data_IF_774419327983
#
_entry.id   IF_774419327983
#
_cell.length_a   1.000
_cell.length_b   1.000
_cell.length_c   1.000
_cell.angle_alpha   90.00
_cell.angle_beta   90.00
_cell.angle_gamma   90.00
#
_symmetry.space_group_name_H-M   'P 1'
#
loop_
_entity.id
_entity.type
_entity.pdbx_description
1 polymer ?
#
# COMPACT_ATOMS: atom_id res chain seq x y z
N UNK A 1 30.84 32.76 9.61
CA UNK A 1 30.88 30.78 9.67
C UNK A 1 29.20 30.13 10.22
N UNK A 2 29.01 29.45 9.32
CA UNK A 2 27.97 28.54 9.79
C UNK A 2 27.73 27.78 11.43
N UNK A 3 26.62 27.88 11.37
CA UNK A 3 26.49 26.97 12.94
C UNK A 3 26.96 25.65 12.88
N UNK A 4 27.80 24.89 13.77
CA UNK A 4 28.05 23.76 13.60
C UNK A 4 26.93 22.96 14.63
N UNK A 5 26.14 23.48 14.96
CA UNK A 5 24.84 22.32 15.08
C UNK A 5 24.31 21.69 14.15
N UNK A 6 24.12 22.43 13.06
CA UNK A 6 23.30 22.03 12.11
C UNK A 6 24.03 20.15 11.33
N UNK A 7 24.94 20.34 11.56
CA UNK A 7 25.78 18.94 11.18
C UNK A 7 24.99 17.39 12.11
N UNK A 8 24.85 17.35 12.99
CA UNK A 8 24.54 16.94 14.09
C UNK A 8 22.97 16.29 13.57
N UNK A 9 22.21 17.66 12.85
CA UNK A 9 21.05 17.38 12.68
C UNK A 9 20.37 16.61 11.64
N UNK A 10 21.03 16.99 10.57
CA UNK A 10 20.92 16.20 9.47
C UNK A 10 21.47 14.89 9.07
N UNK A 11 22.67 14.73 9.84
CA UNK A 11 22.98 13.01 9.92
C UNK A 11 22.28 12.04 10.77
N UNK A 12 21.35 13.05 11.87
CA UNK A 12 20.17 11.93 12.93
C UNK A 12 18.86 12.28 11.69
N UNK A 13 18.50 12.74 10.91
CA UNK A 13 17.56 12.91 10.13
C UNK A 13 17.64 11.82 8.76
N UNK A 14 19.31 12.08 8.43
CA UNK A 14 19.60 11.06 7.16
C UNK A 14 19.32 9.63 7.45
N UNK A 15 19.84 9.64 9.11
CA UNK A 15 19.88 8.00 9.94
C UNK A 15 18.38 7.81 9.55
N UNK A 16 17.44 8.41 10.03
CA UNK A 16 16.16 8.00 10.36
C UNK A 16 15.47 7.45 9.02
N UNK A 17 16.00 8.26 8.03
CA UNK A 17 14.78 7.58 6.85
C UNK A 17 16.16 6.60 6.48
N UNK A 18 17.41 6.75 6.51
CA UNK A 18 17.71 5.36 6.16
C UNK A 18 17.76 4.05 6.48
N UNK A 19 17.30 4.14 7.98
CA UNK A 19 16.29 3.10 8.93
C UNK A 19 15.43 2.50 8.11
N UNK A 20 14.59 3.29 7.78
CA UNK A 20 13.78 3.56 6.98
C UNK A 20 13.33 3.03 5.98
N UNK A 21 14.38 2.25 4.97
CA UNK A 21 14.92 2.13 3.84
C UNK A 21 15.65 1.57 3.70
N UNK A 22 15.85 0.12 4.44
CA UNK A 22 17.75 -0.14 5.09
C UNK A 22 18.19 -1.13 4.07
N UNK A 23 17.32 -1.17 2.72
CA UNK A 23 17.43 -2.06 1.39
C UNK A 23 18.71 -0.72 0.44
N UNK A 24 18.57 0.60 0.73
CA UNK A 24 18.85 1.39 -0.14
C UNK A 24 20.45 1.31 0.38
N UNK A 25 21.60 1.36 -0.60
CA UNK A 25 22.84 2.00 -0.15
C UNK A 25 22.74 3.15 -0.09
N UNK A 26 23.36 4.30 0.85
CA UNK A 26 24.41 5.79 0.74
C UNK A 26 23.93 5.91 -0.60
N UNK A 27 24.72 5.58 -1.70
CA UNK A 27 24.69 6.30 -3.05
C UNK A 27 22.79 6.27 -3.51
N UNK A 28 22.16 5.54 -3.39
CA UNK A 28 20.99 5.32 -3.58
C UNK A 28 19.91 6.27 -3.06
N UNK A 29 20.22 6.09 -1.78
CA UNK A 29 19.59 7.68 -0.67
C UNK A 29 19.89 8.71 -1.26
N UNK A 30 20.98 9.07 -1.91
CA UNK A 30 21.38 10.60 -2.63
C UNK A 30 20.67 10.48 -3.76
N UNK A 31 20.60 9.07 -4.27
CA UNK A 31 19.97 9.33 -5.59
C UNK A 31 18.60 9.53 -5.60
N UNK A 32 17.29 9.16 -4.63
CA UNK A 32 16.35 9.62 -4.02
C UNK A 32 16.55 10.96 -3.50
N UNK A 33 16.89 11.60 -2.87
CA UNK A 33 17.27 12.77 -2.58
C UNK A 33 17.58 13.93 -3.83
N UNK A 34 18.38 13.24 -4.55
CA UNK A 34 18.05 14.07 -6.11
C UNK A 34 17.36 14.26 -6.80
N UNK A 35 16.59 13.24 -7.05
CA UNK A 35 15.06 13.03 -7.55
C UNK A 35 14.12 14.02 -6.78
N UNK A 36 14.05 14.23 -5.73
CA UNK A 36 13.70 14.76 -4.85
C UNK A 36 13.89 16.86 -5.11
N UNK A 37 14.89 17.04 -5.95
CA UNK A 37 15.60 18.39 -5.98
C UNK A 37 16.56 18.44 -5.01
N UNK A 38 16.81 17.61 -4.17
CA UNK A 38 18.13 18.52 -3.52
C UNK A 38 19.92 18.59 -4.31
N UNK A 39 20.35 19.47 -4.52
CA UNK A 39 21.18 19.77 -5.21
C UNK A 39 22.58 19.98 -4.38
N UNK A 40 23.36 20.56 -5.23
CA UNK A 40 24.56 21.18 -4.51
C UNK A 40 24.10 22.49 -3.89
N UNK A 41 23.39 23.37 -4.54
CA UNK A 41 22.55 24.80 -4.35
C UNK A 41 21.69 24.63 -3.07
N UNK A 42 21.98 23.81 -3.19
CA UNK A 42 20.60 23.36 -1.68
C UNK A 42 21.01 23.79 -0.60
N UNK A 43 20.34 24.46 0.46
CA UNK A 43 20.06 24.71 1.97
C UNK A 43 19.93 23.88 2.42
N UNK A 44 20.53 23.47 3.95
CA UNK A 44 20.66 22.93 5.00
C UNK A 44 18.89 22.97 5.78
N UNK A 45 18.20 23.62 5.18
CA UNK A 45 16.80 24.19 5.70
C UNK A 45 16.32 22.55 4.32
N UNK A 46 16.12 23.24 3.65
CA UNK A 46 15.98 22.60 2.17
C UNK A 46 16.09 20.80 2.34
N UNK A 47 17.78 20.94 2.63
CA UNK A 47 17.36 19.32 2.76
C UNK A 47 16.95 18.50 4.03
N UNK A 48 16.80 19.14 4.71
CA UNK A 48 15.74 18.53 6.16
C UNK A 48 14.52 18.33 6.06
N UNK A 49 14.15 19.38 5.61
CA UNK A 49 12.83 19.56 4.70
C UNK A 49 12.42 18.32 3.48
N UNK A 50 13.15 17.82 3.00
CA UNK A 50 12.91 16.79 1.86
C UNK A 50 13.38 15.45 2.78
N UNK A 51 13.95 15.22 3.78
CA UNK A 51 14.48 14.34 4.07
C UNK A 51 12.97 14.12 5.53
N UNK A 52 12.73 15.02 6.22
CA UNK A 52 11.71 14.79 6.78
C UNK A 52 10.43 14.55 6.35
N UNK A 53 10.39 15.19 4.73
CA UNK A 53 9.35 14.41 4.11
C UNK A 53 9.19 12.62 3.83
N UNK A 54 10.42 12.61 3.49
CA UNK A 54 10.73 11.12 3.40
C UNK A 54 10.56 10.66 4.37
N UNK A 55 11.29 10.47 5.45
CA UNK A 55 10.91 9.82 6.81
C UNK A 55 9.51 9.44 7.01
N UNK A 56 8.37 10.66 6.76
CA UNK A 56 6.92 10.67 6.86
C UNK A 56 6.50 9.54 5.78
N UNK A 57 7.11 9.49 4.92
CA UNK A 57 6.46 8.68 3.50
C UNK A 57 6.81 6.80 3.99
N UNK A 58 8.15 6.74 4.71
CA UNK A 58 9.07 5.91 4.71
C UNK A 58 9.72 5.62 6.68
N UNK A 59 8.80 5.68 7.51
CA UNK A 59 8.97 6.00 9.00
C UNK A 59 9.88 4.23 9.23
N UNK A 60 11.33 4.73 10.23
CA UNK A 60 11.84 3.46 10.29
C UNK A 60 10.85 2.67 11.47
N UNK A 61 10.11 3.71 12.13
CA UNK A 61 9.28 2.83 12.97
C UNK A 61 7.82 3.34 13.23
N UNK A 62 6.89 2.33 13.37
CA UNK A 62 5.49 2.83 13.70
C UNK A 62 4.99 2.15 14.42
N UNK A 63 3.93 2.49 15.32
CA UNK A 63 3.16 2.36 16.20
C UNK A 63 1.40 1.96 16.52
N UNK A 64 1.66 3.37 17.04
CA UNK A 64 -0.29 3.65 16.23
C UNK A 64 -0.37 4.80 15.58
N UNK A 65 -0.56 4.66 14.05
CA UNK A 65 -1.24 5.27 12.88
C UNK A 65 -2.51 4.95 12.60
N UNK A 66 -3.17 6.22 12.04
CA UNK A 66 -4.55 6.13 11.41
C UNK A 66 -4.77 6.42 10.00
N UNK A 67 -3.49 6.93 10.00
CA UNK A 67 -2.72 6.66 8.29
C UNK A 67 -2.57 5.65 7.45
N UNK A 68 -3.59 5.35 6.39
CA UNK A 68 -2.74 3.69 5.65
C UNK A 68 -1.35 3.13 5.51
N UNK A 69 -1.49 2.12 5.62
CA UNK A 69 0.21 1.51 5.18
C UNK A 69 0.24 0.37 5.04
N UNK A 70 1.28 0.27 4.21
CA UNK A 70 1.38 -1.09 3.55
C UNK A 70 2.98 -1.66 3.86
N UNK A 71 2.95 -2.61 4.33
CA UNK A 71 4.32 -3.33 4.66
C UNK A 71 4.60 -4.80 3.29
N UNK A 72 5.96 -4.92 3.44
CA UNK A 72 6.77 -5.53 2.71
C UNK A 72 6.82 -6.54 3.64
N UNK A 73 6.81 -7.74 3.73
CA UNK A 73 7.46 -8.65 4.63
C UNK A 73 8.58 -9.67 4.16
N UNK A 74 9.44 -10.43 4.86
CA UNK A 74 10.20 -11.66 4.48
C UNK A 74 9.48 -12.69 5.56
N UNK A 75 9.64 -14.21 4.74
CA UNK A 75 9.28 -15.19 5.26
C UNK A 75 7.90 -14.88 6.52
N UNK A 76 6.61 -15.08 5.94
CA UNK A 76 6.65 -15.30 4.45
C UNK A 76 6.48 -14.02 3.52
N UNK A 77 6.89 -14.03 2.66
CA UNK A 77 6.44 -13.00 1.48
C UNK A 77 4.91 -12.46 1.16
N UNK A 78 5.04 -11.69 2.14
CA UNK A 78 3.45 -11.10 2.04
C UNK A 78 3.32 -9.49 1.84
N UNK A 79 2.29 -9.01 0.85
CA UNK A 79 2.11 -7.31 1.19
C UNK A 79 0.74 -7.03 2.28
N UNK A 80 0.93 -6.46 3.37
CA UNK A 80 0.14 -6.57 4.04
C UNK A 80 -0.34 -4.72 4.31
N UNK A 81 -1.37 -4.25 4.10
CA UNK A 81 -2.13 -3.24 3.95
C UNK A 81 -3.23 -3.18 5.30
N UNK A 82 -3.20 -1.55 6.14
CA UNK A 82 -3.53 -1.75 6.76
C UNK A 82 -4.36 -0.30 6.48
N UNK A 83 -5.71 -0.24 6.38
CA UNK A 83 -6.78 0.89 5.69
C UNK A 83 -8.08 0.85 6.58
N UNK A 84 -8.60 1.81 7.58
CA UNK A 84 -10.13 2.16 7.43
C UNK A 84 -9.98 1.23 8.71
N UNK A 85 -8.97 0.63 9.53
CA UNK A 85 -9.12 -0.30 10.78
C UNK A 85 -9.39 -1.75 10.15
N UNK A 86 -8.92 -2.19 8.83
CA UNK A 86 -8.95 -3.68 8.24
C UNK A 86 -7.42 -3.73 7.61
N UNK A 87 -7.27 -4.79 7.86
CA UNK A 87 -5.69 -6.03 7.16
C UNK A 87 -6.22 -6.36 6.17
N UNK A 88 -5.22 -6.06 5.14
CA UNK A 88 -5.46 -6.70 3.68
C UNK A 88 -4.11 -7.64 3.74
N UNK A 89 -4.32 -8.94 3.49
CA UNK A 89 -2.92 -9.25 3.87
C UNK A 89 -2.63 -9.97 1.82
N UNK A 90 -1.79 -10.12 1.19
CA UNK A 90 -1.39 -10.54 -0.47
C UNK A 90 -0.42 -11.44 -0.13
N UNK A 91 -0.32 -12.39 -0.75
CA UNK A 91 0.52 -13.43 -1.32
C UNK A 91 1.99 -12.54 -2.02
N UNK A 92 2.85 -11.64 -1.73
CA UNK A 92 4.00 -11.84 -2.64
C UNK A 92 4.10 -12.77 -4.02
N UNK A 93 4.61 -14.20 -2.96
CA UNK A 93 5.07 -15.07 -3.39
C UNK A 93 4.03 -15.91 -4.38
N UNK A 94 3.17 -15.89 -3.81
CA UNK A 94 1.57 -16.67 -5.01
C UNK A 94 0.41 -15.64 -4.72
N UNK A 95 0.24 -14.80 -5.91
CA UNK A 95 -0.43 -13.70 -6.51
C UNK A 95 -1.65 -14.40 -6.68
N UNK A 96 -1.91 -15.94 -6.99
CA UNK A 96 -3.51 -16.49 -6.97
C UNK A 96 -3.49 -16.64 -5.82
N UNK A 97 -3.04 -16.58 -4.25
CA UNK A 97 -3.68 -16.66 -3.21
C UNK A 97 -4.78 -15.86 -3.22
N UNK A 98 -6.37 -16.01 -2.92
CA UNK A 98 -6.92 -15.24 -2.55
C UNK A 98 -6.32 -14.18 -1.13
N UNK A 99 -6.70 -13.03 -1.40
CA UNK A 99 -6.43 -12.24 -0.12
C UNK A 99 -7.15 -12.33 1.06
N UNK A 100 -6.36 -12.09 2.26
CA UNK A 100 -6.90 -12.56 3.38
C UNK A 100 -7.38 -11.15 3.96
N UNK A 101 -8.54 -10.44 4.42
CA UNK A 101 -9.65 -9.27 4.87
C UNK A 101 -9.70 -9.30 6.38
N UNK A 102 -9.27 -8.83 7.42
CA UNK A 102 -10.36 -8.92 8.61
C UNK A 102 -9.77 -7.46 8.97
N UNK A 103 -10.62 -7.24 10.09
CA UNK A 103 -10.76 -5.92 11.36
C UNK A 103 -9.76 -6.86 12.26
N UNK A 104 -8.53 -5.57 12.79
CA UNK A 104 -7.28 -5.45 13.63
C UNK A 104 -7.80 -4.08 14.83
N UNK A 105 -7.84 -5.06 15.84
CA UNK A 105 -7.93 -4.02 17.35
C UNK A 105 -6.70 -3.50 17.50
N UNK A 106 -5.23 -3.76 17.21
CA UNK A 106 -3.83 -3.04 17.53
C UNK A 106 -3.12 -3.61 16.53
N UNK A 107 -1.66 -3.22 16.76
CA UNK A 107 -0.48 -3.47 16.11
C UNK A 107 0.34 -3.08 17.01
N UNK A 108 1.45 -3.78 16.99
CA UNK A 108 2.18 -3.80 18.33
C UNK A 108 3.68 -3.42 17.47
N UNK A 109 3.93 -1.91 17.87
CA UNK A 109 5.49 -1.03 17.58
C UNK A 109 6.17 -2.11 16.14
N UNK A 110 6.52 -1.71 15.45
CA UNK A 110 6.91 -2.03 13.95
C UNK A 110 7.56 -1.47 13.50
N UNK A 111 9.07 -1.59 12.46
CA UNK A 111 9.74 -1.03 11.66
C UNK A 111 10.44 -1.97 10.59
N UNK A 112 11.13 -1.92 9.81
CA UNK A 112 12.27 -2.56 8.83
C UNK A 112 13.28 -3.34 9.92
N UNK A 113 12.99 -4.60 9.46
CA UNK A 113 14.03 -5.72 10.48
C UNK A 113 13.06 -6.16 11.89
N UNK A 114 11.90 -5.20 11.97
CA UNK A 114 10.84 -6.20 13.16
C UNK A 114 9.78 -7.05 12.94
N UNK A 115 9.71 -7.62 14.00
CA UNK A 115 8.25 -8.69 13.51
C UNK A 115 7.02 -7.93 12.96
N UNK A 116 6.37 -8.19 12.03
CA UNK A 116 4.73 -7.36 11.99
C UNK A 116 3.56 -8.12 12.90
N UNK A 117 3.48 -7.42 13.67
CA UNK A 117 2.36 -8.18 14.64
C UNK A 117 0.88 -7.47 14.86
N UNK A 118 -0.18 -8.33 14.09
CA UNK A 118 -1.51 -7.24 14.62
C UNK A 118 -2.23 -8.61 15.50
N UNK A 119 -3.23 -7.75 16.37
CA UNK A 119 -4.41 -8.23 16.93
C UNK A 119 -5.68 -7.70 16.70
N UNK A 120 -6.54 -9.46 15.98
CA UNK A 120 -7.71 -8.87 15.44
C UNK A 120 -9.02 -8.67 16.64
N UNK A 121 -9.69 -8.05 15.75
CA UNK A 121 -11.28 -7.78 16.71
C UNK A 121 -11.31 -8.51 18.18
N UNK A 122 -11.33 -10.08 17.76
CA UNK A 122 -11.77 -11.34 18.63
C UNK A 122 -10.00 -11.22 20.14
N UNK A 123 -9.44 -10.98 19.61
CA UNK A 123 -7.95 -10.78 20.56
C UNK A 123 -7.03 -11.81 19.66
N UNK A 124 -6.68 -12.41 18.85
CA UNK A 124 -6.45 -13.31 18.16
C UNK A 124 -4.76 -12.74 17.87
N UNK A 125 -3.55 -12.92 18.43
CA UNK A 125 -2.43 -12.07 17.21
C UNK A 125 -1.99 -13.37 16.11
N UNK A 126 -2.06 -12.04 15.07
CA UNK A 126 -1.56 -12.97 13.87
C UNK A 126 -0.06 -12.60 13.59
N UNK A 127 0.63 -12.68 13.59
CA UNK A 127 2.42 -12.95 13.07
C UNK A 127 2.50 -13.06 11.50
N UNK A 128 3.11 -11.85 10.92
CA UNK A 128 2.99 -11.51 9.65
C UNK A 128 4.55 -11.77 8.82
N UNK A 129 5.23 -12.39 9.66
CA UNK A 129 6.69 -12.25 9.42
C UNK A 129 7.62 -11.02 9.97
N UNK A 130 8.66 -10.52 9.41
CA UNK A 130 9.81 -9.61 9.32
C UNK A 130 9.29 -8.27 8.23
N UNK A 131 9.20 -7.10 8.88
CA UNK A 131 9.17 -5.90 7.63
C UNK A 131 10.23 -6.29 7.44
N UNK A 132 10.35 -6.04 5.93
CA UNK A 132 11.60 -5.63 4.72
C UNK A 132 11.51 -3.93 4.59
N UNK A 133 10.14 -3.58 4.26
CA UNK A 133 9.62 -1.89 3.98
C UNK A 133 8.38 -1.61 4.47
N UNK A 134 8.09 -0.57 4.55
CA UNK A 134 6.41 0.24 4.99
C UNK A 134 6.78 1.32 4.22
N UNK A 135 5.37 1.57 3.70
CA UNK A 135 5.42 3.02 3.17
C UNK A 135 3.89 3.80 3.61
N UNK A 136 4.06 4.69 4.51
CA UNK A 136 2.42 5.91 4.65
C UNK A 136 1.96 6.19 3.31
N UNK A 137 0.49 5.74 3.46
CA UNK A 137 0.30 6.87 1.87
C UNK A 137 -0.85 7.80 1.93
N UNK A 138 -1.49 8.98 1.27
CA UNK A 138 -2.88 9.08 1.33
C UNK A 138 -3.25 8.56 0.73
N UNK A 139 -4.86 8.08 1.16
CA UNK A 139 -5.73 7.32 0.13
C UNK A 139 -6.61 9.08 -0.12
N UNK A 140 -6.41 9.97 -0.96
CA UNK A 140 -6.44 10.72 -1.49
C UNK A 140 -8.18 10.63 -2.48
N UNK A 141 -8.72 10.94 -3.26
CA UNK A 141 -10.24 10.98 -3.70
C UNK A 141 -10.19 9.71 -4.40
N UNK A 142 -8.92 8.70 -4.29
CA UNK A 142 -8.78 7.27 -4.64
C UNK A 142 -9.92 6.43 -4.14
N UNK A 143 -10.70 6.68 -3.40
CA UNK A 143 -11.68 6.11 -3.12
C UNK A 143 -12.80 5.21 -4.25
N UNK A 144 -13.01 6.55 -5.04
CA UNK A 144 -13.88 6.40 -5.56
C UNK A 144 -12.97 5.45 -7.51
N UNK A 145 -13.67 4.42 -7.64
CA UNK A 145 -13.17 3.41 -8.96
C UNK A 145 -14.15 3.95 -9.98
N UNK A 146 -15.36 4.61 -9.80
CA UNK A 146 -16.38 4.58 -11.00
C UNK A 146 -15.67 5.69 -11.75
N UNK A 147 -15.63 5.83 -13.07
CA UNK A 147 -15.24 6.39 -14.23
C UNK A 147 -13.47 5.80 -14.24
N UNK A 148 -12.98 5.11 -13.22
CA UNK A 148 -11.36 5.05 -13.75
C UNK A 148 -10.80 4.64 -15.07
N UNK A 149 -9.84 4.87 -15.63
CA UNK A 149 -9.48 4.62 -16.96
C UNK A 149 -8.17 3.67 -16.38
N UNK A 150 -7.93 2.49 -17.30
CA UNK A 150 -6.98 1.66 -17.02
C UNK A 150 -5.87 1.83 -17.40
N UNK A 151 -5.61 3.28 -18.12
CA UNK A 151 -4.53 3.61 -18.25
C UNK A 151 -3.76 4.44 -16.96
N UNK A 152 -5.07 5.11 -16.85
CA UNK A 152 -4.82 5.86 -15.36
C UNK A 152 -4.24 5.42 -14.04
N UNK A 153 -4.26 4.15 -13.92
CA UNK A 153 -4.06 3.32 -12.69
C UNK A 153 -3.07 3.34 -12.27
N UNK A 154 -1.96 3.29 -13.12
CA UNK A 154 -0.42 3.21 -12.73
C UNK A 154 -0.26 1.88 -11.82
N UNK A 155 0.85 2.62 -11.00
CA UNK A 155 1.39 1.77 -9.81
C UNK A 155 0.11 1.46 -8.55
N UNK A 156 -1.42 2.27 -8.54
CA UNK A 156 -2.40 1.99 -7.81
C UNK A 156 -3.05 0.57 -7.38
N UNK A 157 -3.39 0.05 -6.43
CA UNK A 157 -4.40 -1.08 -6.02
C UNK A 157 -5.53 -0.49 -5.29
N UNK A 158 -6.85 -1.28 -5.45
CA UNK A 158 -7.52 -1.27 -4.45
C UNK A 158 -7.67 -2.67 -4.34
N UNK A 159 -8.27 -3.31 -2.87
CA UNK A 159 -9.44 -4.60 -3.00
C UNK A 159 -10.59 -3.54 -3.15
N UNK A 160 -11.61 -4.82 -3.84
CA UNK A 160 -13.31 -4.66 -3.90
C UNK A 160 -13.45 -5.91 -3.02
N UNK A 161 -14.03 -5.47 -1.75
CA UNK A 161 -14.95 -7.07 -1.30
C UNK A 161 -15.94 -6.91 -1.73
N UNK A 162 -17.00 -8.43 -2.29
CA UNK A 162 -17.96 -8.53 -2.63
C UNK A 162 -19.18 -9.09 -1.55
N UNK A 163 -20.18 -9.12 -1.79
CA UNK A 163 -21.17 -9.71 -0.95
C UNK A 163 -21.15 -11.01 -0.74
N UNK A 164 -20.80 -12.05 -1.79
CA UNK A 164 -20.54 -13.29 -1.63
C UNK A 164 -19.31 -14.14 -1.09
N UNK A 165 -18.26 -13.25 -0.57
CA UNK A 165 -17.27 -13.39 -0.26
C UNK A 165 -16.48 -13.17 -0.80
N UNK A 166 -16.46 -13.32 -2.37
CA UNK A 166 -15.22 -13.41 -3.77
C UNK A 166 -14.60 -11.70 -2.80
N UNK A 167 -13.15 -11.64 -4.32
CA UNK A 167 -12.61 -10.55 -3.44
C UNK A 167 -12.41 -9.98 -5.23
N UNK A 168 -11.60 -8.71 -5.60
CA UNK A 168 -10.95 -8.51 -6.56
C UNK A 168 -9.96 -7.42 -6.04
N UNK A 169 -8.90 -7.45 -7.25
CA UNK A 169 -7.82 -6.63 -6.73
C UNK A 169 -7.59 -5.53 -7.79
N UNK A 170 -8.12 -4.30 -7.76
CA UNK A 170 -8.12 -3.68 -9.46
C UNK A 170 -6.69 -3.35 -9.31
N UNK A 171 -5.94 -3.47 -10.14
CA UNK A 171 -4.68 -3.00 -10.98
C UNK A 171 -4.74 -2.67 -12.42
N UNK A 172 -4.07 -2.94 -13.28
CA UNK A 172 -3.46 -2.54 -14.56
C UNK A 172 -4.42 -4.51 -15.27
N UNK A 173 -4.74 -5.33 -14.57
CA UNK A 173 -5.72 -6.18 -14.50
C UNK A 173 -6.56 -6.49 -13.53
N UNK A 174 -7.78 -6.56 -13.76
CA UNK A 174 -8.49 -7.14 -12.41
C UNK A 174 -8.53 -8.33 -12.23
N UNK A 175 -8.16 -9.12 -11.08
CA UNK A 175 -8.02 -10.51 -10.59
C UNK A 175 -9.14 -10.81 -9.80
N UNK A 176 -10.21 -11.62 -9.79
CA UNK A 176 -11.22 -12.12 -9.14
C UNK A 176 -11.02 -13.16 -8.20
N UNK A 177 -11.17 -13.50 -6.71
CA UNK A 177 -11.39 -14.48 -6.49
C UNK A 177 -12.67 -15.08 -6.42
N UNK A 178 -12.82 -15.94 -6.08
CA UNK A 178 -14.44 -16.60 -6.11
C UNK A 178 -14.06 -17.97 -5.25
N UNK A 179 -14.61 -17.40 -3.58
CA UNK A 179 -14.59 -19.32 -3.04
C UNK A 179 -15.23 -20.17 -3.42
N UNK A 180 -15.05 -21.35 -3.82
CA UNK A 180 -15.78 -22.75 -4.45
C UNK A 180 -15.55 -23.49 -4.04
N UNK A 181 -16.56 -24.01 -2.63
CA UNK A 181 -16.65 -25.11 -1.53
C UNK A 181 -15.01 -25.10 -0.77
N UNK A 182 -14.42 -25.74 -1.22
CA UNK A 182 -12.26 -26.31 -0.82
C UNK A 182 -11.03 -25.70 -1.73
N UNK A 183 -11.78 -25.22 -3.12
CA UNK A 183 -11.32 -24.23 -3.97
C UNK A 183 -11.19 -23.06 -4.28
N UNK A 184 -10.43 -21.91 -4.82
CA UNK A 184 -10.56 -20.88 -4.87
C UNK A 184 -10.24 -20.48 -6.56
N UNK A 185 -11.27 -20.10 -7.12
CA UNK A 185 -11.55 -19.66 -8.32
C UNK A 185 -10.90 -18.34 -8.68
N UNK A 186 -10.12 -18.37 -9.60
CA UNK A 186 -9.69 -17.10 -10.36
C UNK A 186 -9.39 -16.70 -11.25
N UNK A 187 -9.85 -15.57 -11.80
CA UNK A 187 -10.50 -14.71 -12.54
C UNK A 187 -9.26 -13.93 -12.65
N UNK A 188 -8.95 -13.35 -14.50
CA UNK A 188 -8.29 -12.03 -14.36
C UNK A 188 -8.91 -11.45 -15.68
N UNK A 189 -9.31 -10.54 -15.34
CA UNK A 189 -10.20 -9.69 -16.60
C UNK A 189 -9.06 -8.45 -17.00
N UNK A 190 -9.18 -8.39 -18.77
CA UNK A 190 -9.07 -7.10 -18.90
C UNK A 190 -9.99 -5.92 -19.61
N UNK A 191 -9.38 -4.79 -19.09
CA UNK A 191 -10.84 -3.79 -18.80
C UNK A 191 -9.95 -2.71 -19.58
N UNK A 192 -10.74 -1.69 -19.65
CA UNK A 192 -10.45 -0.32 -20.04
C UNK A 192 -10.98 0.61 -19.10
N UNK A 193 -12.12 0.55 -18.55
CA UNK A 193 -12.68 1.43 -17.76
C UNK A 193 -13.58 0.87 -16.59
N UNK A 194 -14.23 1.27 -15.56
CA UNK A 194 -14.93 0.59 -14.00
C UNK A 194 -16.01 1.71 -14.03
N UNK A 195 -16.96 1.26 -14.81
CA UNK A 195 -18.38 2.00 -14.85
C UNK A 195 -18.88 1.81 -13.50
N UNK A 196 -18.84 1.42 -12.37
CA UNK A 196 -19.52 1.27 -11.44
C UNK A 196 -18.76 0.40 -10.02
N UNK A 197 -18.97 0.94 -9.02
CA UNK A 197 -17.95 0.66 -8.22
C UNK A 197 -18.25 1.00 -6.91
N UNK A 198 -19.55 1.50 -6.60
CA UNK A 198 -19.86 2.06 -5.45
C UNK A 198 -20.27 1.00 -4.24
N UNK A 199 -19.92 0.63 -2.64
CA UNK A 199 -20.60 -0.02 -2.12
C UNK A 199 -22.28 0.37 -2.03
N UNK A 200 -22.68 -1.61 -1.92
CA UNK A 200 -24.11 -1.51 -2.13
C UNK A 200 -24.40 -1.33 -3.85
N UNK A 201 -23.83 -1.44 -4.45
CA UNK A 201 -23.84 -1.81 -6.06
C UNK A 201 -23.00 -2.70 -6.72
N UNK A 202 -23.59 -3.19 -8.20
CA UNK A 202 -22.53 -3.63 -8.44
C UNK A 202 -21.54 -3.45 -9.41
N UNK A 203 -20.61 -3.87 -9.09
CA UNK A 203 -19.12 -3.62 -9.52
C UNK A 203 -19.42 -4.04 -11.21
N UNK A 204 -19.69 -3.40 -11.98
CA UNK A 204 -19.43 -3.24 -13.51
C UNK A 204 -17.89 -2.68 -14.20
N UNK A 205 -17.54 -3.52 -15.19
CA UNK A 205 -16.48 -2.96 -16.03
C UNK A 205 -16.62 -3.03 -17.55
N UNK A 206 -16.22 -1.94 -17.88
CA UNK A 206 -16.26 -2.23 -19.87
C UNK A 206 -14.83 -3.32 -20.03
N UNK A 207 -15.18 -4.24 -20.87
CA UNK A 207 -13.62 -5.16 -21.02
C UNK A 207 -12.76 -4.00 -22.01
N UNK A 208 -11.81 -4.53 -22.32
CA UNK A 208 -10.45 -3.63 -23.14
C UNK A 208 -10.70 -4.23 -24.76
N UNK A 209 -11.47 -5.28 -24.91
CA UNK A 209 -11.75 -5.43 -26.27
C UNK A 209 -12.65 -5.10 -26.72
N UNK A 210 -13.98 -3.91 -26.16
CA UNK A 210 -15.03 -4.00 -26.48
C UNK A 210 -15.65 -5.26 -26.20
N UNK A 211 -17.31 -5.12 -26.29
CA UNK A 211 -18.49 -6.02 -25.96
C UNK A 211 -18.77 -5.32 -24.78
N UNK A 212 -20.11 -6.50 -24.78
CA UNK A 212 -20.71 -5.79 -23.34
C UNK A 212 -19.97 -5.65 -21.59
N UNK A 213 -20.68 -4.83 -21.00
CA UNK A 213 -20.37 -4.73 -19.41
C UNK A 213 -20.12 -6.06 -18.96
N UNK A 214 -18.73 -6.66 -18.37
CA UNK A 214 -19.16 -7.71 -17.18
C UNK A 214 -19.36 -7.01 -15.75
N UNK A 215 -20.16 -8.10 -15.45
CA UNK A 215 -20.52 -7.43 -13.58
C UNK A 215 -19.63 -8.45 -13.12
N UNK A 216 -18.75 -7.99 -12.00
CA UNK A 216 -18.10 -8.97 -10.80
C UNK A 216 -18.73 -9.31 -9.63
N UNK A 217 -19.72 -8.57 -9.39
CA UNK A 217 -20.74 -8.48 -8.09
C UNK A 217 -21.05 -7.53 -7.34
N UNK A 218 -21.41 -7.51 -6.42
CA UNK A 218 -22.30 -6.79 -5.05
C UNK A 218 -21.04 -6.13 -4.38
N UNK A 219 -20.73 -4.73 -4.75
CA UNK A 219 -19.39 -4.03 -3.62
C UNK A 219 -19.98 -3.79 -2.01
N UNK A 220 -19.29 -4.42 -1.32
CA UNK A 220 -19.45 -4.02 -0.05
C UNK A 220 -18.60 -3.09 1.01
N UNK A 221 -17.11 -3.21 -0.22
CA UNK A 221 -16.30 -2.00 0.53
C UNK A 221 -15.42 -1.91 -0.76
N UNK A 222 -15.00 -1.11 -0.63
CA UNK A 222 -13.85 -0.23 -1.80
C UNK A 222 -12.49 -0.02 -0.69
N UNK A 223 -11.35 -0.93 -0.91
CA UNK A 223 -9.96 -0.23 0.16
C UNK A 223 -8.40 -0.27 -0.80
N UNK A 224 -8.24 1.44 -0.92
CA UNK A 224 -6.72 1.54 -1.49
C UNK A 224 -5.79 0.63 -0.76
N UNK A 225 -5.42 -0.16 -1.53
CA UNK A 225 -3.56 -0.66 -1.20
C UNK A 225 -2.42 -0.44 -1.39
N UNK A 226 -2.43 0.40 -2.25
CA UNK A 226 -1.20 1.06 -2.95
C UNK A 226 -1.70 2.36 -3.57
N UNK A 227 -1.55 3.54 -3.58
CA UNK A 227 -2.30 4.83 -4.18
C UNK A 227 -0.46 5.28 -4.27
N UNK A 228 0.02 5.74 -5.46
CA UNK A 228 1.01 7.05 -5.49
C UNK A 228 0.28 8.26 -5.80
N UNK A 229 0.39 8.98 -4.96
CA UNK A 229 0.49 10.38 -5.14
C UNK A 229 0.97 10.94 -6.45
N UNK A 230 -0.07 11.97 -7.32
CA UNK A 230 0.55 12.21 -8.09
C UNK A 230 1.51 13.58 -8.07
N UNK A 231 3.00 13.51 -8.67
CA UNK A 231 3.63 14.70 -8.03
C UNK A 231 3.77 15.91 -8.69
#
# INVERSE_FOLDING_TARGET
>A
MQDPTRIPKILAALQEVWEGQPDLSLGQLFGVLGNRGLGWDSTDAEALAVLQQLSQEHPSLVDNTSAPITFTTVEPHLQVTLVDGNVVVRSAAHPGRMPSVWRYASMRRTGPGLPLVLTDVEGVEHRLGIVRHLKLFTPGESRSLAGLLQDSVGANRWLVALEDGARAVVGSRIRRWVQARRDVDVDTFAWARILQCEAGADMTIAPACGGEPVVLGRVTAVLPLEVQEEA
#
